data_IF_888772091499
#
_entry.id   IF_888772091499
#
_cell.length_a   1.000
_cell.length_b   1.000
_cell.length_c   1.000
_cell.angle_alpha   90.00
_cell.angle_beta   90.00
_cell.angle_gamma   90.00
#
_symmetry.space_group_name_H-M   'P 1'
#
loop_
_entity.id
_entity.type
_entity.pdbx_description
1 polymer ?
#
# COMPACT_ATOMS: atom_id res chain seq x y z
N UNK A 1 -14.50 -13.91 4.18
CA UNK A 1 -14.99 -13.47 2.35
C UNK A 1 -14.14 -13.24 2.07
N UNK A 2 -13.89 -13.50 0.81
CA UNK A 2 -13.39 -12.98 -0.53
C UNK A 2 -14.14 -12.66 -1.61
N UNK A 3 -14.40 -11.95 -2.08
CA UNK A 3 -15.27 -10.74 -3.31
C UNK A 3 -14.44 -10.94 -4.32
N UNK A 4 -15.39 -12.00 -5.65
CA UNK A 4 -14.86 -12.49 -6.43
C UNK A 4 -15.33 -11.97 -7.97
N UNK A 5 -14.98 -11.49 -8.50
CA UNK A 5 -15.46 -10.73 -10.13
C UNK A 5 -14.56 -11.44 -10.93
N UNK A 6 -13.56 -12.03 -11.05
CA UNK A 6 -12.30 -13.08 -11.34
C UNK A 6 -11.64 -11.87 -12.35
N UNK A 7 -11.33 -10.40 -11.54
CA UNK A 7 -10.50 -9.37 -12.04
C UNK A 7 -9.39 -9.07 -10.68
N UNK A 8 -8.75 -7.96 -11.14
CA UNK A 8 -7.98 -7.38 -10.60
C UNK A 8 -8.43 -6.85 -9.44
N UNK A 9 -10.25 -6.34 -9.15
CA UNK A 9 -10.58 -5.55 -8.44
C UNK A 9 -11.03 -6.77 -6.94
N UNK A 10 -10.50 -8.26 -7.37
CA UNK A 10 -11.28 -8.82 -6.49
C UNK A 10 -10.11 -9.05 -5.51
N UNK A 11 -10.65 -8.80 -4.18
CA UNK A 11 -10.29 -8.55 -2.86
C UNK A 11 -11.36 -8.99 -1.50
N UNK A 12 -10.64 -9.09 -0.27
CA UNK A 12 -11.18 -9.01 0.86
C UNK A 12 -12.24 -7.97 1.40
N UNK A 13 -12.43 -6.90 0.52
CA UNK A 13 -12.79 -5.84 0.64
C UNK A 13 -13.59 -5.25 -0.61
N UNK A 14 -14.89 -5.52 -0.17
CA UNK A 14 -15.68 -5.16 -1.30
C UNK A 14 -15.95 -4.24 -2.46
N UNK A 15 -15.46 -3.80 -3.60
CA UNK A 15 -15.38 -2.48 -4.38
C UNK A 15 -17.37 -2.21 -4.16
N UNK A 16 -17.28 -0.60 -3.57
CA UNK A 16 -18.50 0.40 -3.79
C UNK A 16 -18.64 0.63 -4.73
N UNK A 17 -18.69 -0.51 -5.81
CA UNK A 17 -19.22 0.24 -7.61
C UNK A 17 -20.15 -0.76 -7.97
N UNK A 18 -21.26 -0.33 -8.62
CA UNK A 18 -22.59 -0.90 -9.38
C UNK A 18 -21.89 -2.37 -10.13
N UNK A 19 -20.65 -2.10 -10.28
CA UNK A 19 -19.82 -2.86 -11.26
C UNK A 19 -19.64 -4.05 -10.50
N UNK A 20 -19.48 -4.40 -9.04
CA UNK A 20 -19.28 -5.25 -7.68
C UNK A 20 -20.44 -6.03 -7.58
N UNK A 21 -21.81 -5.29 -7.84
CA UNK A 21 -23.16 -5.55 -7.22
C UNK A 21 -23.23 -7.10 -7.26
N UNK A 22 -23.04 -8.00 -8.18
CA UNK A 22 -23.32 -9.30 -8.18
C UNK A 22 -21.92 -10.21 -8.57
N UNK A 23 -21.15 -9.31 -7.37
CA UNK A 23 -19.44 -10.48 -7.21
C UNK A 23 -19.79 -11.75 -6.33
N UNK A 24 -19.32 -13.06 -6.14
CA UNK A 24 -19.41 -13.82 -5.92
C UNK A 24 -18.52 -13.73 -4.28
N UNK A 25 -18.91 -14.15 -3.47
CA UNK A 25 -18.74 -14.10 -2.02
C UNK A 25 -18.15 -16.01 -1.98
N UNK A 26 -16.63 -15.92 -1.44
CA UNK A 26 -16.33 -17.22 -1.42
C UNK A 26 -15.24 -17.25 0.04
N UNK A 27 -15.55 -17.68 0.98
CA UNK A 27 -14.27 -18.13 2.20
C UNK A 27 -13.16 -18.54 1.77
N UNK A 28 -12.44 -17.92 1.92
CA UNK A 28 -10.63 -18.08 1.96
C UNK A 28 -10.29 -17.74 3.25
N UNK A 29 -8.76 -18.49 3.29
CA UNK A 29 -8.09 -18.47 4.67
C UNK A 29 -6.83 -17.95 4.11
N UNK A 30 -6.55 -17.04 4.73
CA UNK A 30 -5.28 -16.19 4.65
C UNK A 30 -4.22 -16.63 5.84
N UNK A 31 -2.85 -15.85 5.47
CA UNK A 31 -2.10 -16.45 6.05
C UNK A 31 -1.15 -14.84 5.85
N UNK A 32 -0.75 -14.72 7.16
CA UNK A 32 0.41 -13.60 7.30
C UNK A 32 1.36 -13.24 6.43
N UNK A 33 2.20 -12.04 5.78
CA UNK A 33 3.59 -12.34 5.59
C UNK A 33 4.68 -13.08 6.04
N UNK A 34 4.66 -13.04 7.49
CA UNK A 34 5.62 -13.04 8.50
C UNK A 34 5.53 -14.81 8.97
N UNK A 35 4.15 -15.72 8.20
CA UNK A 35 4.13 -16.94 8.49
C UNK A 35 4.71 -17.53 7.00
N UNK A 36 4.57 -16.59 5.77
CA UNK A 36 5.02 -17.18 4.43
C UNK A 36 6.46 -16.99 4.17
N UNK A 37 7.10 -15.54 4.64
CA UNK A 37 8.51 -15.15 4.67
C UNK A 37 9.42 -15.21 5.87
N UNK A 38 10.56 -15.92 6.51
CA UNK A 38 11.09 -16.03 7.46
C UNK A 38 11.77 -15.07 6.85
N UNK A 39 12.98 -15.32 8.57
CA UNK A 39 13.94 -13.86 8.80
C UNK A 39 15.50 -14.05 7.54
N UNK A 40 15.32 -14.96 6.73
CA UNK A 40 16.35 -15.14 5.83
C UNK A 40 16.03 -14.32 4.69
N UNK A 41 14.56 -13.79 4.63
CA UNK A 41 13.66 -13.53 3.09
C UNK A 41 14.06 -12.02 3.48
N UNK A 42 14.92 -11.40 2.35
CA UNK A 42 15.04 -10.08 2.55
C UNK A 42 15.07 -9.31 1.03
N UNK A 43 13.89 -8.60 0.80
CA UNK A 43 13.61 -7.77 -0.16
C UNK A 43 13.73 -6.17 0.04
N UNK A 44 14.21 -6.09 -1.28
CA UNK A 44 14.67 -4.06 -1.49
C UNK A 44 13.54 -3.58 -1.57
N UNK A 45 12.86 -4.22 -2.58
CA UNK A 45 11.31 -3.72 -3.03
C UNK A 45 10.26 -4.22 -2.02
N UNK A 46 8.68 -4.07 -1.86
CA UNK A 46 7.34 -4.50 -1.91
C UNK A 46 6.61 -3.92 -2.40
N UNK A 47 6.08 -4.16 -3.49
CA UNK A 47 4.70 -3.60 -3.94
C UNK A 47 3.75 -4.48 -3.35
N UNK A 48 2.40 -3.56 -2.72
CA UNK A 48 1.41 -4.10 -1.99
C UNK A 48 0.53 -3.36 -2.94
N UNK A 49 -0.12 -3.90 -3.99
CA UNK A 49 -1.97 -3.21 -4.61
C UNK A 49 -2.95 -4.17 -4.79
N UNK A 50 -3.66 -4.34 -3.71
CA UNK A 50 -4.18 -5.25 -3.19
C UNK A 50 -5.66 -5.57 -2.84
N UNK A 51 -6.53 -4.30 -3.29
CA UNK A 51 -7.77 -3.37 -3.50
C UNK A 51 -7.93 -3.06 -2.11
N UNK A 52 -7.36 -2.38 -0.89
CA UNK A 52 -7.80 -2.16 0.58
C UNK A 52 -7.18 -3.15 1.48
N UNK A 53 -6.54 -4.06 1.21
CA UNK A 53 -5.91 -5.36 2.12
C UNK A 53 -4.58 -4.54 2.32
N UNK A 54 -3.83 -3.30 1.58
CA UNK A 54 -2.70 -2.69 2.46
C UNK A 54 -2.44 -2.76 3.84
N UNK A 55 -2.76 -1.93 4.70
CA UNK A 55 -2.67 -2.13 5.72
C UNK A 55 -2.50 -3.88 6.52
N UNK A 56 -3.68 -4.33 6.21
CA UNK A 56 -3.87 -5.88 7.02
C UNK A 56 -2.11 -6.42 6.48
N UNK A 57 -2.24 -6.04 5.44
CA UNK A 57 -0.56 -6.76 4.96
C UNK A 57 0.22 -6.84 5.61
N UNK A 58 0.39 -5.19 5.53
CA UNK A 58 1.61 -4.27 6.37
C UNK A 58 1.95 -5.18 8.08
N UNK A 59 0.67 -4.79 8.32
CA UNK A 59 0.23 -5.58 9.90
C UNK A 59 0.77 -6.78 10.38
N UNK A 60 0.64 -7.57 9.58
CA UNK A 60 0.72 -9.08 9.14
C UNK A 60 2.32 -9.69 8.59
N UNK A 61 3.29 -8.41 8.36
CA UNK A 61 4.80 -8.63 7.30
C UNK A 61 6.08 -7.87 8.15
N UNK A 62 5.60 -7.48 9.92
CA UNK A 62 6.18 -6.56 10.27
C UNK A 62 7.80 -6.75 10.10
N UNK A 63 7.99 -8.55 10.59
CA UNK A 63 9.59 -8.93 10.17
C UNK A 63 9.83 -8.55 9.54
N UNK A 64 9.29 -9.01 8.13
CA UNK A 64 9.89 -8.91 6.58
C UNK A 64 9.87 -7.70 6.13
N UNK A 65 8.83 -6.52 6.88
CA UNK A 65 8.78 -5.14 6.50
C UNK A 65 10.18 -4.27 6.73
N UNK A 66 10.34 -5.02 8.48
CA UNK A 66 11.13 -3.93 8.79
C UNK A 66 13.03 -3.94 8.14
N UNK A 67 13.08 -4.84 7.43
CA UNK A 67 14.26 -5.58 6.08
C UNK A 67 13.97 -4.74 4.97
N UNK A 68 12.99 -4.17 4.52
CA UNK A 68 12.71 -3.42 3.15
C UNK A 68 13.07 -1.90 3.04
N UNK A 69 13.74 -1.88 1.88
CA UNK A 69 14.33 -0.29 1.89
C UNK A 69 12.95 0.61 1.19
N UNK A 70 12.03 0.00 0.47
CA UNK A 70 11.35 0.76 -0.25
C UNK A 70 9.60 -0.09 -0.75
N UNK A 71 8.84 0.61 0.07
CA UNK A 71 7.59 0.45 -0.13
C UNK A 71 6.81 1.15 -1.19
N UNK A 72 5.52 0.20 -1.92
CA UNK A 72 5.10 1.03 -2.72
C UNK A 72 3.59 0.50 -2.57
N UNK A 73 2.54 1.14 -2.22
CA UNK A 73 1.32 1.09 -1.99
C UNK A 73 0.31 1.93 -2.82
N UNK A 74 -0.89 1.06 -3.04
CA UNK A 74 -1.93 1.92 -4.12
C UNK A 74 -2.64 2.27 -2.61
N UNK A 75 -2.89 3.27 -2.41
CA UNK A 75 -3.89 4.15 -1.29
C UNK A 75 -5.08 4.45 -1.68
N UNK A 76 -6.37 4.18 -0.76
CA UNK A 76 -7.43 4.78 -1.43
C UNK A 76 -7.09 6.70 -1.07
N UNK A 77 -8.03 7.99 -1.89
CA UNK A 77 -7.85 8.89 -1.62
C UNK A 77 -8.65 9.77 -1.57
N UNK A 78 -9.73 9.75 -1.93
CA UNK A 78 -11.09 10.18 -1.96
C UNK A 78 -11.85 9.09 -2.09
N UNK A 79 -13.37 9.09 -1.67
CA UNK A 79 -13.95 8.16 -1.02
C UNK A 79 -13.87 7.11 -0.69
N UNK A 80 -14.47 6.33 -0.69
CA UNK A 80 -14.89 4.88 -0.09
C UNK A 80 -14.99 3.83 -1.45
N UNK A 81 -13.77 3.60 -2.12
CA UNK A 81 -13.97 2.77 -3.02
C UNK A 81 -14.05 1.29 -3.00
N UNK A 82 -13.12 1.13 -1.96
CA UNK A 82 -13.34 -0.21 -1.35
C UNK A 82 -14.27 -0.29 0.16
N UNK A 83 -15.14 -0.83 0.51
CA UNK A 83 -15.98 -1.04 1.65
C UNK A 83 -15.23 -1.01 2.63
N UNK A 84 -15.44 -0.47 3.64
CA UNK A 84 -14.65 -0.80 5.01
C UNK A 84 -13.33 -0.46 5.12
N UNK A 85 -12.54 0.30 4.09
CA UNK A 85 -10.74 0.03 4.06
C UNK A 85 -10.81 1.31 4.75
N UNK A 86 -9.13 1.09 5.18
CA UNK A 86 -8.74 2.54 6.10
C UNK A 86 -8.55 3.38 5.32
N UNK A 87 -8.55 5.16 5.44
CA UNK A 87 -8.38 5.99 4.28
C UNK A 87 -7.28 6.50 3.96
N UNK A 88 -6.84 7.45 3.56
CA UNK A 88 -5.64 7.52 3.08
C UNK A 88 -4.47 8.58 3.93
N UNK A 89 -5.15 8.94 5.20
CA UNK A 89 -4.52 9.43 6.07
C UNK A 89 -3.93 8.26 7.18
N UNK A 90 -4.91 7.36 7.43
CA UNK A 90 -4.18 5.96 8.17
C UNK A 90 -3.07 4.87 7.66
N UNK A 91 -3.54 5.45 6.13
CA UNK A 91 -2.33 4.21 5.61
C UNK A 91 -0.56 5.52 6.10
N UNK A 92 -0.76 6.54 5.77
CA UNK A 92 0.45 7.31 5.73
C UNK A 92 0.82 7.63 7.23
N UNK A 93 -0.10 8.01 8.35
CA UNK A 93 0.26 7.52 9.58
C UNK A 93 0.67 6.55 10.20
N UNK A 94 0.27 5.71 9.31
CA UNK A 94 0.48 3.75 10.13
C UNK A 94 2.22 3.84 9.57
N UNK A 95 2.53 4.37 8.07
CA UNK A 95 3.41 4.20 7.95
C UNK A 95 4.91 4.58 8.27
N UNK A 96 4.49 6.12 8.88
CA UNK A 96 5.27 7.11 9.49
C UNK A 96 5.77 6.61 10.62
N UNK A 97 4.90 5.52 11.41
CA UNK A 97 4.83 5.09 12.64
C UNK A 97 5.71 3.92 12.66
N UNK A 98 5.83 2.97 11.78
CA UNK A 98 6.79 1.69 11.07
C UNK A 98 8.46 2.37 10.88
N UNK A 99 8.37 3.62 10.64
CA UNK A 99 9.66 4.36 10.27
C UNK A 99 10.29 4.24 9.02
N UNK A 100 8.97 4.53 8.21
CA UNK A 100 8.75 5.55 6.76
C UNK A 100 8.22 6.38 6.10
N UNK A 101 8.62 7.34 5.13
CA UNK A 101 7.94 8.49 4.90
C UNK A 101 7.76 8.56 3.47
N UNK A 102 6.63 9.33 3.00
CA UNK A 102 6.64 9.14 1.44
C UNK A 102 7.86 9.74 0.74
N UNK A 103 7.97 9.76 -0.27
CA UNK A 103 8.90 9.73 -1.20
C UNK A 103 8.69 10.74 -2.28
N UNK A 104 7.78 9.88 -3.17
CA UNK A 104 7.33 9.80 -4.47
C UNK A 104 5.51 9.36 -4.53
N UNK A 105 4.98 10.01 -5.41
CA UNK A 105 3.75 9.62 -6.07
C UNK A 105 3.55 9.65 -7.42
N UNK A 106 3.79 8.11 -7.64
CA UNK A 106 4.32 7.58 -9.34
C UNK A 106 2.93 7.47 -10.16
N UNK A 107 1.66 7.59 -9.45
CA UNK A 107 0.45 7.01 -10.23
C UNK A 107 -0.89 7.53 -9.69
N UNK A 108 -1.63 8.22 -10.49
CA UNK A 108 -2.83 8.78 -10.09
C UNK A 108 -4.15 8.62 -10.68
N UNK A 109 -5.04 7.93 -10.34
CA UNK A 109 -5.96 7.05 -10.42
C UNK A 109 -7.38 7.88 -10.65
N UNK A 110 -7.66 8.47 -11.75
CA UNK A 110 -9.02 9.60 -11.81
C UNK A 110 -10.03 9.17 -12.28
N UNK A 111 -11.62 8.78 -11.54
CA UNK A 111 -13.05 8.79 -12.26
C UNK A 111 -13.44 10.26 -12.47
N UNK A 112 -13.21 10.48 -13.98
CA UNK A 112 -13.83 12.24 -14.24
C UNK A 112 -12.47 12.64 -14.00
N UNK A 113 -12.93 13.59 -13.08
CA UNK A 113 -12.13 14.80 -12.32
C UNK A 113 -11.72 14.08 -10.72
N UNK A 114 -11.92 13.59 -10.12
CA UNK A 114 -12.11 13.16 -8.77
C UNK A 114 -10.55 12.00 -8.91
N UNK A 115 -9.97 12.39 -7.97
CA UNK A 115 -8.66 11.27 -7.44
C UNK A 115 -9.51 10.33 -6.76
N UNK A 116 -9.49 9.15 -6.95
CA UNK A 116 -9.82 7.93 -6.13
C UNK A 116 -8.65 6.81 -5.41
N UNK A 117 -7.76 6.92 -6.72
CA UNK A 117 -6.68 5.94 -5.98
C UNK A 117 -5.48 6.67 -6.18
N UNK A 118 -4.08 6.19 -5.42
CA UNK A 118 -2.68 6.99 -5.67
C UNK A 118 -1.62 5.75 -5.27
N UNK A 119 -1.08 5.76 -6.19
CA UNK A 119 0.80 5.29 -5.86
C UNK A 119 2.10 5.64 -5.22
N UNK A 120 2.21 5.90 -3.86
CA UNK A 120 2.95 5.99 -3.32
C UNK A 120 4.23 5.05 -3.10
N UNK A 121 5.18 5.79 -3.29
CA UNK A 121 6.75 4.93 -2.98
C UNK A 121 7.34 5.93 -1.54
N UNK A 122 7.19 4.93 -0.37
CA UNK A 122 7.44 4.81 0.95
C UNK A 122 9.18 4.46 0.94
N UNK A 123 10.01 5.14 1.60
CA UNK A 123 11.42 4.42 1.56
C UNK A 123 11.25 4.64 3.55
N UNK A 124 12.37 3.97 3.74
CA UNK A 124 12.79 3.42 4.84
C UNK A 124 13.46 4.82 5.85
N UNK A 125 13.09 5.38 6.38
CA UNK A 125 13.75 6.14 7.53
C UNK A 125 15.53 6.66 7.40
N UNK A 126 15.92 7.31 6.90
CA UNK A 126 17.79 7.12 7.25
C UNK A 126 18.57 6.00 6.02
N UNK A 127 17.64 5.48 5.35
CA UNK A 127 18.22 4.90 4.04
C UNK A 127 19.22 5.76 3.13
N UNK A 128 19.72 5.44 2.09
CA UNK A 128 20.32 5.52 0.93
C UNK A 128 19.49 6.61 0.44
N UNK A 129 18.64 6.34 -0.10
CA UNK A 129 17.52 7.60 -1.35
C UNK A 129 17.53 8.76 0.19
N UNK A 130 16.89 8.76 1.16
CA UNK A 130 16.76 10.09 2.09
C UNK A 130 18.05 10.82 2.41
N UNK A 131 19.11 10.02 2.00
CA UNK A 131 20.21 11.29 2.09
C UNK A 131 21.03 11.69 1.22
N UNK A 132 20.33 10.87 0.05
CA UNK A 132 21.04 11.17 -1.28
C UNK A 132 19.75 12.73 -1.26
N UNK A 133 18.49 12.83 -1.37
CA UNK A 133 17.54 14.16 -1.51
C UNK A 133 18.33 14.75 -0.30
N UNK A 134 18.79 14.66 0.86
CA UNK A 134 19.14 15.75 1.36
C UNK A 134 20.44 16.59 1.46
N UNK A 135 20.91 15.55 0.38
CA UNK A 135 22.54 16.32 -0.25
C UNK A 135 21.71 17.43 -1.39
N UNK A 136 21.17 16.45 -2.00
CA UNK A 136 20.48 17.43 -3.68
C UNK A 136 20.06 19.00 -2.56
N UNK A 137 19.30 18.87 -1.78
CA UNK A 137 18.53 19.85 -0.96
C UNK A 137 19.63 20.75 -0.52
N UNK A 138 20.59 20.39 0.14
CA UNK A 138 21.86 21.18 0.24
C UNK A 138 22.53 21.57 -0.18
N UNK A 139 22.50 21.61 -1.53
CA UNK A 139 23.58 21.94 -2.89
C UNK A 139 22.65 23.04 -3.48
N UNK A 140 21.37 23.05 -3.31
CA UNK A 140 20.29 23.95 -4.04
C UNK A 140 20.45 25.53 -3.53
N UNK A 141 20.75 26.44 -4.16
CA UNK A 141 21.60 27.91 -3.70
C UNK A 141 22.70 27.96 -3.35
N UNK A 142 23.66 27.40 -4.32
CA UNK A 142 25.27 27.02 -4.14
C UNK A 142 25.86 27.60 -5.25
#
# INVERSE_FOLDING_TARGET
TWYEKRNTGDSMFKENTGYFDDCVEIEKTTSTLDNIFNENNVFDLIKIDCQGAELPILKGGKKLIQHTDVIILELPFMGEYNIGVPGFFDHIKYMDEIGYKVFDIIEMHRVQEILIQVDIIFIKKGNVFEKHVDQIIKSLGK
#
